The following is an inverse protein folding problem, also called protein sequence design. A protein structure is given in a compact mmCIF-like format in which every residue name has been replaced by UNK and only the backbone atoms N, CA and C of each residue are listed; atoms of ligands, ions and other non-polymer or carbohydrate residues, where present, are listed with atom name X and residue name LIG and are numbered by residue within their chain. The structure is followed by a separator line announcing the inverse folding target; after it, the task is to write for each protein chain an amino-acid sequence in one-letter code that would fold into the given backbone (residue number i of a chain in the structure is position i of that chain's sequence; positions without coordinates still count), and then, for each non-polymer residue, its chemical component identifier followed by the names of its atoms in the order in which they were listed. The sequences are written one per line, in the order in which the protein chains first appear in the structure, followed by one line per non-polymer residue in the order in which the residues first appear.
data_IF_758310052118
#
_entry.id   IF_758310052118
#
_cell.length_a   1.000
_cell.length_b   1.000
_cell.length_c   1.000
_cell.angle_alpha   90.00
_cell.angle_beta   90.00
_cell.angle_gamma   90.00
#
_symmetry.space_group_name_H-M   'P 1'
#
loop_
_entity.id
_entity.type
_entity.pdbx_description
1 polymer ?
#
# COMPACT_ATOMS: atom_id res chain seq x y z
N UNK A 1 -14.16 8.98 35.80
CA UNK A 1 -13.82 8.14 35.01
C UNK A 1 -14.25 6.54 35.14
N UNK A 2 -14.83 6.42 34.25
CA UNK A 2 -16.26 5.64 34.02
C UNK A 2 -16.04 4.28 33.30
N UNK A 3 -16.12 2.88 34.39
CA UNK A 3 -15.88 1.52 33.70
C UNK A 3 -17.30 0.89 33.74
N UNK A 4 -17.16 -0.01 32.72
CA UNK A 4 -18.54 -0.75 32.61
C UNK A 4 -19.21 -1.69 33.74
N UNK A 5 -19.84 -2.01 34.47
CA UNK A 5 -20.84 -2.99 35.18
C UNK A 5 -21.45 -3.94 34.73
N UNK A 6 -21.73 -5.23 34.50
CA UNK A 6 -22.93 -5.80 33.62
C UNK A 6 -23.93 -6.32 35.13
N UNK A 7 -24.80 -6.19 34.40
CA UNK A 7 -26.24 -6.72 35.00
C UNK A 7 -26.36 -7.59 33.90
N UNK A 8 -27.59 -8.89 34.16
CA UNK A 8 -28.67 -9.68 33.64
C UNK A 8 -29.40 -9.26 33.80
N UNK A 9 -29.97 -8.91 32.72
CA UNK A 9 -31.48 -8.71 31.85
C UNK A 9 -32.26 -9.63 32.45
N UNK A 10 -33.16 -9.40 34.18
CA UNK A 10 -34.15 -9.88 34.50
C UNK A 10 -35.22 -9.16 34.54
N UNK A 11 -36.08 -9.11 35.67
CA UNK A 11 -37.42 -8.21 35.69
C UNK A 11 -36.46 -6.73 36.29
N UNK A 12 -37.43 -5.73 36.33
CA UNK A 12 -36.88 -4.24 36.82
C UNK A 12 -36.65 -3.98 37.97
N UNK A 13 -37.73 -5.08 38.73
CA UNK A 13 -37.74 -4.70 40.39
C UNK A 13 -36.38 -5.63 40.98
N UNK A 14 -35.44 -6.32 39.93
CA UNK A 14 -34.78 -7.68 40.31
C UNK A 14 -33.36 -7.85 39.91
N UNK A 15 -33.02 -6.10 39.61
CA UNK A 15 -31.97 -5.53 38.98
C UNK A 15 -30.98 -5.51 40.27
N UNK A 16 -29.84 -6.27 40.44
CA UNK A 16 -28.65 -5.93 41.70
C UNK A 16 -27.58 -5.05 40.76
N UNK A 17 -27.06 -3.82 41.21
CA UNK A 17 -25.91 -3.55 41.17
C UNK A 17 -24.76 -4.18 41.26
N UNK A 18 -23.39 -4.45 41.01
CA UNK A 18 -22.47 -5.51 41.54
C UNK A 18 -21.78 -4.50 42.04
N UNK A 19 -21.14 -5.70 43.21
CA UNK A 19 -19.95 -4.61 44.25
C UNK A 19 -18.94 -4.41 43.44
N UNK A 20 -17.73 -3.44 43.55
CA UNK A 20 -16.21 -3.40 42.67
C UNK A 20 -15.30 -4.25 43.38
N UNK A 21 -15.49 -5.94 42.72
CA UNK A 21 -14.57 -7.02 42.92
C UNK A 21 -14.79 -7.86 41.75
N UNK A 22 -13.77 -6.94 40.69
CA UNK A 22 -14.06 -7.70 39.27
C UNK A 22 -13.60 -9.28 39.40
N UNK A 23 -12.50 -9.62 40.39
CA UNK A 23 -12.10 -11.14 40.42
C UNK A 23 -12.83 -12.12 40.77
N UNK A 24 -13.83 -11.79 41.78
CA UNK A 24 -14.72 -12.59 42.03
C UNK A 24 -16.05 -12.84 41.34
N UNK A 25 -16.20 -11.82 40.46
CA UNK A 25 -17.89 -11.28 39.76
C UNK A 25 -17.88 -12.88 38.92
N UNK A 26 -18.61 -13.87 39.11
CA UNK A 26 -19.36 -14.68 37.90
C UNK A 26 -19.79 -13.85 36.43
N UNK A 27 -20.20 -12.62 36.65
CA UNK A 27 -20.49 -12.17 35.30
C UNK A 27 -19.73 -11.44 34.57
N UNK A 28 -18.40 -10.81 35.48
CA UNK A 28 -17.68 -10.89 34.07
C UNK A 28 -16.41 -12.09 33.67
N UNK A 29 -16.47 -13.21 34.13
CA UNK A 29 -16.02 -14.71 34.00
C UNK A 29 -17.10 -15.21 32.75
N UNK A 30 -17.73 -14.59 32.93
CA UNK A 30 -19.67 -15.08 31.93
C UNK A 30 -19.39 -14.54 30.49
N UNK A 31 -18.97 -13.26 30.76
CA UNK A 31 -18.88 -12.67 29.58
C UNK A 31 -17.64 -12.90 28.56
N UNK A 32 -16.40 -12.93 29.76
CA UNK A 32 -14.61 -13.83 29.13
C UNK A 32 -15.79 -15.26 28.50
N UNK A 33 -16.52 -16.14 28.84
CA UNK A 33 -16.75 -17.19 28.77
C UNK A 33 -18.13 -17.04 27.43
N UNK A 34 -18.40 -15.75 26.99
CA UNK A 34 -19.41 -15.59 25.73
C UNK A 34 -20.60 -15.20 25.39
N UNK A 35 -20.77 -14.43 26.85
CA UNK A 35 -21.91 -13.71 26.84
C UNK A 35 -22.42 -12.65 25.48
N UNK A 36 -23.62 -12.52 25.21
CA UNK A 36 -24.11 -11.23 24.24
C UNK A 36 -24.25 -10.43 25.18
N UNK A 37 -23.53 -9.21 24.86
CA UNK A 37 -23.60 -7.85 25.66
C UNK A 37 -25.09 -6.87 24.99
N UNK A 38 -25.86 -6.57 26.22
CA UNK A 38 -27.04 -5.61 25.36
C UNK A 38 -26.56 -4.17 26.53
N UNK A 39 -26.19 -4.45 27.69
CA UNK A 39 -25.75 -2.87 28.34
C UNK A 39 -24.77 -2.51 29.72
N UNK A 40 -24.42 -1.06 29.80
CA UNK A 40 -22.60 -1.07 30.63
C UNK A 40 -23.17 -0.03 31.55
N UNK A 41 -22.57 -0.06 32.70
CA UNK A 41 -22.34 0.78 33.79
C UNK A 41 -21.32 1.38 34.24
N UNK A 42 -20.70 2.33 34.63
CA UNK A 42 -19.46 2.88 34.92
C UNK A 42 -18.65 2.32 36.41
N UNK A 43 -17.64 2.58 37.09
CA UNK A 43 -16.43 1.66 36.88
C UNK A 43 -15.13 2.20 37.19
N UNK A 44 -14.06 1.62 37.56
CA UNK A 44 -11.98 2.24 37.55
C UNK A 44 -11.36 1.14 36.78
N UNK A 45 -11.26 0.47 35.82
CA UNK A 45 -10.58 -0.18 35.50
C UNK A 45 -10.48 -0.55 34.03
N UNK A 46 -9.18 0.26 33.39
CA UNK A 46 -9.37 -0.05 31.94
C UNK A 46 -9.02 -1.44 31.16
N UNK A 47 -9.93 -2.10 31.06
CA UNK A 47 -9.31 -3.43 29.92
C UNK A 47 -9.17 -3.45 28.58
N UNK A 48 -8.26 -3.08 27.36
CA UNK A 48 -8.22 -3.35 26.58
C UNK A 48 -7.87 -4.52 25.61
N UNK A 49 -9.20 -4.85 25.02
CA UNK A 49 -9.10 -5.77 24.33
C UNK A 49 -8.39 -5.59 22.48
N UNK A 50 -8.06 -6.40 22.36
CA UNK A 50 -7.12 -6.43 20.73
C UNK A 50 -8.36 -6.25 20.17
N UNK A 51 -8.40 -5.07 18.94
CA UNK A 51 -9.52 -5.12 18.54
C UNK A 51 -10.00 -5.80 16.88
N UNK A 52 -8.71 -6.79 17.33
CA UNK A 52 -8.31 -7.82 15.29
C UNK A 52 -9.76 -8.46 15.89
N UNK A 53 -10.33 -9.18 17.49
CA UNK A 53 -10.92 -9.68 17.69
C UNK A 53 -12.66 -9.76 17.08
N UNK A 54 -12.28 -8.41 16.75
CA UNK A 54 -13.90 -7.81 15.63
C UNK A 54 -14.28 -8.17 14.30
N UNK A 55 -13.06 -8.71 13.97
CA UNK A 55 -13.20 -9.32 12.62
C UNK A 55 -12.74 -10.84 12.73
N UNK A 56 -11.91 -11.52 13.34
CA UNK A 56 -11.55 -12.66 13.49
C UNK A 56 -12.34 -13.79 14.20
N UNK A 57 -13.17 -13.04 15.11
CA UNK A 57 -14.10 -14.42 15.75
C UNK A 57 -14.95 -14.57 15.11
N UNK A 58 -15.62 -13.83 14.03
CA UNK A 58 -16.82 -13.85 12.29
C UNK A 58 -16.51 -13.57 11.41
N UNK A 59 -15.46 -13.31 10.81
CA UNK A 59 -14.97 -12.56 9.63
C UNK A 59 -16.04 -12.41 8.66
N UNK A 60 -16.71 -13.62 8.26
CA UNK A 60 -17.98 -13.25 7.54
C UNK A 60 -18.47 -11.71 8.26
N UNK A 61 -19.31 -12.50 9.47
CA UNK A 61 -20.38 -11.24 9.52
C UNK A 61 -19.99 -10.64 9.75
N UNK A 62 -18.82 -9.90 10.01
CA UNK A 62 -17.97 -8.61 10.04
C UNK A 62 -18.19 -7.87 8.91
N UNK A 63 -17.51 -8.67 7.70
CA UNK A 63 -17.64 -8.21 6.35
C UNK A 63 -18.76 -7.81 5.99
N UNK A 64 -20.07 -9.00 5.92
CA UNK A 64 -21.70 -8.27 6.03
C UNK A 64 -21.97 -7.14 6.58
N UNK A 65 -21.39 -6.40 7.82
CA UNK A 65 -21.68 -5.73 8.39
C UNK A 65 -21.27 -4.51 8.95
N UNK A 66 -19.93 -4.23 7.73
CA UNK A 66 -19.04 -3.37 8.39
C UNK A 66 -19.44 -1.62 8.30
N UNK A 67 -20.83 -1.42 7.20
CA UNK A 67 -21.39 -0.52 7.45
C UNK A 67 -21.94 -0.28 8.58
N UNK A 68 -22.81 -0.85 9.22
CA UNK A 68 -22.87 -1.04 10.80
C UNK A 68 -22.17 -0.50 11.81
N UNK A 69 -21.10 -1.37 11.56
CA UNK A 69 -19.75 -1.16 12.25
C UNK A 69 -18.88 0.67 12.22
N UNK A 70 -19.11 0.97 11.16
CA UNK A 70 -18.75 2.03 10.39
C UNK A 70 -19.70 3.18 11.36
N UNK A 71 -21.14 3.11 11.22
CA UNK A 71 -22.39 3.78 11.32
C UNK A 71 -22.27 3.72 13.04
N UNK A 72 -22.00 3.13 13.73
CA UNK A 72 -22.07 3.00 15.34
C UNK A 72 -20.71 3.69 15.82
N UNK A 73 -19.70 3.91 15.14
CA UNK A 73 -18.84 4.52 15.82
C UNK A 73 -18.55 6.29 15.04
N UNK A 74 -18.99 6.99 15.74
CA UNK A 74 -19.08 8.60 16.01
C UNK A 74 -17.98 9.27 15.86
N UNK A 75 -16.52 8.59 16.33
CA UNK A 75 -15.36 9.27 15.65
C UNK A 75 -14.56 8.93 15.06
N UNK A 76 -14.07 9.26 14.21
CA UNK A 76 -12.94 9.15 13.23
C UNK A 76 -11.90 8.28 13.46
N UNK A 77 -11.48 8.94 14.71
CA UNK A 77 -10.35 8.18 15.63
C UNK A 77 -10.17 6.85 15.85
N UNK A 78 -11.87 6.46 16.29
CA UNK A 78 -11.71 5.24 16.54
C UNK A 78 -12.16 3.89 15.06
N UNK A 79 -12.13 4.78 14.12
CA UNK A 79 -11.88 3.81 12.60
C UNK A 79 -10.33 3.94 12.63
N UNK A 80 -9.30 4.97 12.96
CA UNK A 80 -7.97 4.72 12.15
C UNK A 80 -7.29 4.16 13.30
N UNK A 81 -7.71 4.52 14.62
CA UNK A 81 -6.96 3.05 15.46
C UNK A 81 -7.26 1.75 15.49
N UNK A 82 -8.44 1.43 15.04
CA UNK A 82 -8.97 0.13 14.31
C UNK A 82 -7.95 -0.24 13.35
N UNK A 83 -8.29 0.51 11.94
CA UNK A 83 -7.24 -0.24 10.85
C UNK A 83 -5.68 0.10 11.18
N UNK A 84 -5.16 1.06 11.70
CA UNK A 84 -3.78 1.13 12.40
C UNK A 84 -3.44 0.09 13.40
N UNK A 85 -3.87 -0.51 13.95
CA UNK A 85 -4.07 -1.71 14.73
C UNK A 85 -4.38 -3.35 14.45
N UNK A 86 -4.61 -3.41 12.96
CA UNK A 86 -4.73 -5.39 11.90
C UNK A 86 -3.37 -5.25 12.46
N UNK A 87 -3.63 -6.86 12.02
CA UNK A 87 -2.57 -7.65 12.17
C UNK A 87 -2.65 -8.63 11.33
N UNK A 88 -1.75 -9.33 10.53
CA UNK A 88 -2.32 -10.37 9.98
C UNK A 88 -2.69 -11.61 10.65
N UNK A 89 -1.62 -11.66 11.68
CA UNK A 89 -2.50 -13.16 12.71
C UNK A 89 -3.98 -12.76 13.36
N UNK A 90 -4.34 -14.22 13.44
CA UNK A 90 -5.37 -14.26 13.72
C UNK A 90 -5.48 -14.73 15.60
N UNK A 91 -5.96 -13.67 15.67
CA UNK A 91 -6.01 -13.43 17.44
C UNK A 91 -6.67 -14.28 18.58
N UNK A 92 -7.93 -15.21 17.71
CA UNK A 92 -8.49 -16.02 17.94
C UNK A 92 -7.61 -17.53 18.39
N UNK A 93 -6.67 -17.60 17.31
CA UNK A 93 -5.38 -18.48 17.73
C UNK A 93 -4.50 -18.73 18.24
N UNK A 94 -4.35 -17.45 18.97
CA UNK A 94 -3.02 -17.16 19.96
C UNK A 94 -3.78 -16.55 21.41
N UNK A 95 -4.30 -14.92 21.67
CA UNK A 95 -4.51 -14.10 22.53
C UNK A 95 -5.56 -15.06 22.96
N UNK A 96 -7.32 -15.43 22.02
CA UNK A 96 -8.34 -15.36 22.50
C UNK A 96 -8.83 -16.95 21.58
N UNK A 97 -8.08 -17.83 21.91
CA UNK A 97 -8.12 -18.98 21.97
C UNK A 97 -9.81 -19.40 22.17
N UNK A 98 -9.91 -19.67 23.65
CA UNK A 98 -11.26 -19.70 23.93
C UNK A 98 -12.25 -19.21 23.59
N UNK A 99 -12.30 -18.31 22.68
CA UNK A 99 -13.43 -17.98 21.54
C UNK A 99 -14.50 -18.72 20.55
N UNK A 100 -13.15 -19.66 19.78
CA UNK A 100 -13.89 -20.77 19.34
C UNK A 100 -14.57 -21.73 20.05
N UNK A 101 -15.68 -22.08 19.61
CA UNK A 101 -16.20 -23.37 20.25
C UNK A 101 -15.41 -25.08 19.53
N UNK A 102 -14.57 -25.45 20.76
CA UNK A 102 -13.94 -26.70 20.76
C UNK A 102 -12.06 -26.09 21.21
N UNK A 103 -12.01 -24.90 21.34
CA UNK A 103 -10.50 -24.66 22.03
C UNK A 103 -10.29 -25.53 23.00
N UNK A 104 -9.66 -27.01 22.79
CA UNK A 104 -8.45 -27.70 23.56
C UNK A 104 -7.49 -26.91 23.64
N UNK A 105 -6.84 -26.99 24.58
CA UNK A 105 -5.27 -26.62 24.45
C UNK A 105 -4.25 -27.55 24.42
N UNK A 106 -4.37 -28.88 23.75
CA UNK A 106 -3.74 -29.70 22.85
C UNK A 106 -3.51 -29.61 21.55
N UNK A 107 -3.94 -28.36 20.87
CA UNK A 107 -3.89 -28.45 19.25
C UNK A 107 -2.91 -27.41 18.88
N UNK A 108 -1.70 -27.54 20.19
CA UNK A 108 -0.80 -26.25 19.88
C UNK A 108 0.99 -26.75 19.19
N UNK A 109 0.60 -27.91 18.25
CA UNK A 109 1.52 -28.88 18.06
C UNK A 109 1.82 -28.99 16.38
N UNK A 110 0.67 -27.87 15.96
CA UNK A 110 0.99 -28.03 14.65
C UNK A 110 0.75 -26.63 13.93
N UNK A 111 1.66 -26.35 13.76
CA UNK A 111 2.01 -24.67 12.88
C UNK A 111 2.21 -25.34 11.66
N UNK A 112 1.12 -24.78 10.78
CA UNK A 112 0.55 -25.02 9.30
C UNK A 112 2.07 -23.98 8.01
N UNK A 113 3.34 -24.90 8.06
CA UNK A 113 3.92 -24.34 7.22
C UNK A 113 3.06 -23.74 5.35
N UNK A 114 3.87 -22.71 5.34
CA UNK A 114 3.86 -21.17 4.14
C UNK A 114 2.30 -21.47 3.51
N UNK A 115 2.16 -20.34 2.93
CA UNK A 115 0.75 -20.05 2.18
C UNK A 115 1.00 -20.50 0.68
N UNK A 116 0.04 -21.31 0.54
CA UNK A 116 0.29 -21.72 -0.98
C UNK A 116 -0.05 -20.94 -1.79
N UNK A 117 1.26 -20.95 -3.42
CA UNK A 117 0.83 -19.71 -4.21
C UNK A 117 -0.41 -19.80 -5.01
N UNK A 118 -1.47 -18.70 -4.62
CA UNK A 118 -2.44 -18.49 -5.24
C UNK A 118 -3.41 -17.48 -4.84
N UNK A 119 -2.99 -16.35 -4.80
CA UNK A 119 -3.35 -15.00 -4.41
C UNK A 119 -5.21 -15.32 -3.28
N UNK A 120 -4.19 -15.33 -2.03
CA UNK A 120 -5.25 -14.94 -0.86
C UNK A 120 -4.85 -13.41 -0.20
N UNK A 121 -5.71 -11.86 -0.94
CA UNK A 121 -5.64 -10.98 -0.35
C UNK A 121 -5.37 -11.23 1.47
N UNK A 122 -4.65 -10.62 1.58
CA UNK A 122 -4.19 -10.72 3.11
C UNK A 122 -5.36 -10.31 4.01
N UNK A 123 -5.72 -9.86 5.48
CA UNK A 123 -6.68 -10.36 6.30
C UNK A 123 -6.72 -8.57 5.98
N UNK A 124 -5.79 -8.11 6.35
CA UNK A 124 -5.35 -6.39 6.28
C UNK A 124 -5.98 -5.66 5.31
N UNK A 125 -5.65 -6.11 4.01
CA UNK A 125 -5.99 -5.75 2.52
C UNK A 125 -7.50 -5.80 2.84
N UNK A 126 -8.29 -6.76 2.96
CA UNK A 126 -9.41 -7.65 2.77
C UNK A 126 -10.61 -6.64 4.18
N UNK A 127 -9.96 -6.04 4.96
CA UNK A 127 -10.46 -5.43 6.02
C UNK A 127 -10.71 -3.76 5.11
N UNK A 128 -9.40 -3.68 5.09
CA UNK A 128 -9.34 -2.18 4.49
C UNK A 128 -10.35 -1.84 3.27
N UNK A 129 -9.91 -3.01 2.61
CA UNK A 129 -11.24 -2.72 1.28
C UNK A 129 -12.55 -3.14 1.22
N UNK A 130 -12.73 -3.84 2.21
CA UNK A 130 -14.68 -3.43 3.05
C UNK A 130 -14.55 -2.20 3.07
N UNK A 131 -13.99 -1.62 3.98
CA UNK A 131 -13.97 -0.54 4.88
C UNK A 131 -13.98 0.90 3.95
N UNK A 132 -12.98 0.92 2.54
CA UNK A 132 -12.87 2.07 1.89
C UNK A 132 -14.12 1.63 0.77
N UNK A 133 -14.83 0.97 0.50
CA UNK A 133 -16.00 0.35 -0.53
C UNK A 133 -17.20 1.02 0.44
N UNK A 134 -17.15 0.61 1.45
CA UNK A 134 -18.47 1.85 2.52
C UNK A 134 -18.30 2.89 2.41
N UNK A 135 -17.16 3.64 3.04
CA UNK A 135 -16.65 4.96 3.26
C UNK A 135 -17.07 5.96 2.36
N UNK A 136 -16.71 5.03 0.70
CA UNK A 136 -16.61 6.03 -0.99
C UNK A 136 -18.38 5.63 -1.25
N UNK A 137 -19.32 5.08 -0.50
CA UNK A 137 -20.51 5.20 -1.13
C UNK A 137 -21.31 6.48 -0.24
N UNK A 138 -21.21 6.69 0.85
CA UNK A 138 -21.61 7.58 1.64
C UNK A 138 -22.12 8.88 1.14
N UNK A 139 -23.02 9.88 1.40
CA UNK A 139 -23.76 10.31 0.36
C UNK A 139 -22.92 11.38 0.81
N UNK A 140 -22.39 11.88 1.55
CA UNK A 140 -21.44 13.36 2.06
C UNK A 140 -20.10 12.79 2.68
N UNK A 141 -19.39 13.05 1.77
CA UNK A 141 -17.76 12.42 2.43
C UNK A 141 -17.39 13.92 2.72
N UNK A 142 -17.13 13.41 4.10
CA UNK A 142 -16.66 14.96 4.78
C UNK A 142 -15.26 14.67 5.26
N UNK A 143 -14.88 15.45 6.03
CA UNK A 143 -13.31 15.38 6.11
C UNK A 143 -12.90 14.27 7.13
N UNK A 144 -13.66 14.03 8.63
CA UNK A 144 -13.36 12.46 8.76
C UNK A 144 -13.40 11.47 8.06
N UNK A 145 -14.57 11.19 6.85
CA UNK A 145 -14.64 10.36 6.03
C UNK A 145 -12.95 10.40 5.35
N UNK A 146 -12.97 11.29 4.90
CA UNK A 146 -11.59 11.29 3.75
C UNK A 146 -10.23 10.68 4.56
N UNK A 147 -10.17 11.44 5.74
CA UNK A 147 -8.94 11.31 6.63
C UNK A 147 -9.00 9.25 7.04
N UNK A 148 -10.19 8.67 7.07
CA UNK A 148 -10.17 7.43 7.38
C UNK A 148 -9.92 6.56 5.66
N UNK A 149 -10.12 7.00 4.56
CA UNK A 149 -10.30 6.74 3.60
C UNK A 149 -8.36 6.61 3.60
N UNK A 150 -7.85 7.85 3.99
CA UNK A 150 -5.90 7.12 4.03
C UNK A 150 -5.89 6.83 4.78
N UNK A 151 -6.50 6.45 5.79
CA UNK A 151 -5.66 5.58 6.92
C UNK A 151 -5.85 4.12 6.11
N UNK A 152 -7.20 4.13 5.65
CA UNK A 152 -7.31 2.36 5.46
C UNK A 152 -6.78 2.14 4.22
N UNK A 153 -6.07 3.04 3.12
CA UNK A 153 -5.04 2.89 2.37
C UNK A 153 -3.81 2.53 2.55
N UNK A 154 -3.44 3.38 3.09
CA UNK A 154 -1.88 3.40 4.41
C UNK A 154 -1.58 2.02 4.65
N UNK A 155 -2.41 1.82 6.19
CA UNK A 155 -2.64 0.50 6.19
C UNK A 155 -2.95 -0.89 5.65
N UNK A 156 -2.51 -1.13 3.91
CA UNK A 156 -2.91 -2.04 3.33
C UNK A 156 -1.06 -2.70 3.42
N UNK A 157 -0.94 -3.97 2.83
CA UNK A 157 0.22 -4.49 2.62
C UNK A 157 0.40 -5.23 1.45
N UNK A 158 1.44 -4.65 0.80
CA UNK A 158 1.52 -3.57 0.74
C UNK A 158 1.07 -1.87 0.49
N UNK A 159 1.58 -1.00 1.60
CA UNK A 159 0.88 0.91 1.54
C UNK A 159 0.33 0.95 0.19
N UNK A 160 -0.71 1.31 -0.14
CA UNK A 160 -1.22 2.13 -0.84
C UNK A 160 -1.24 3.22 -0.96
N UNK A 161 -0.12 4.43 -0.86
CA UNK A 161 0.40 5.20 -0.58
C UNK A 161 -0.27 6.72 -1.85
N UNK A 162 -0.14 5.95 -3.18
CA UNK A 162 -0.58 6.53 -4.24
C UNK A 162 -1.71 6.90 -4.23
N UNK A 163 -2.59 5.38 -3.50
CA UNK A 163 -4.16 6.25 -3.62
C UNK A 163 -4.36 7.31 -2.38
N UNK A 164 -3.49 7.17 -1.18
CA UNK A 164 -3.93 7.88 -0.25
C UNK A 164 -4.39 9.33 -0.69
N UNK A 165 -2.33 9.56 -1.17
CA UNK A 165 -1.97 11.32 -1.83
C UNK A 165 -2.99 11.61 -2.64
N UNK A 166 -3.82 10.67 -3.70
CA UNK A 166 -4.70 11.18 -4.15
C UNK A 166 -6.09 11.99 -3.48
N UNK A 167 -6.02 11.46 -2.71
CA UNK A 167 -7.36 11.85 -1.23
C UNK A 167 -6.86 13.37 -1.48
N UNK A 168 -5.58 13.52 -0.98
CA UNK A 168 -4.80 14.90 0.03
C UNK A 168 -4.61 15.39 -1.61
N UNK A 169 -4.81 15.08 -2.50
CA UNK A 169 -4.60 16.02 -3.47
C UNK A 169 -5.89 16.49 -4.59
N UNK A 170 -7.11 16.02 -3.87
CA UNK A 170 -8.37 16.31 -4.27
C UNK A 170 -8.76 17.18 -3.36
N UNK A 171 -8.17 17.17 -2.03
CA UNK A 171 -8.76 18.09 -0.91
C UNK A 171 -7.93 19.38 -1.24
N UNK A 172 -6.80 19.18 -1.43
CA UNK A 172 -6.27 20.74 -2.21
C UNK A 172 -6.44 21.34 -3.01
N UNK A 173 -7.52 21.19 -3.59
CA UNK A 173 -8.42 21.73 -4.85
C UNK A 173 -9.60 21.99 -4.19
N UNK A 174 -10.24 21.60 -3.05
CA UNK A 174 -11.78 21.91 -2.37
C UNK A 174 -11.41 22.90 -1.31
N UNK A 175 -10.20 22.94 -0.24
CA UNK A 175 -10.01 23.69 0.55
C UNK A 175 -8.31 23.32 1.38
N UNK A 176 -7.29 24.46 1.07
CA UNK A 176 -6.27 24.49 1.60
C UNK A 176 -6.13 24.20 3.05
N UNK A 177 -6.56 24.36 4.12
CA UNK A 177 -6.83 24.08 5.48
C UNK A 177 -6.67 22.47 5.79
N UNK A 178 -7.63 21.99 4.98
CA UNK A 178 -7.77 20.26 5.60
C UNK A 178 -6.97 19.51 4.48
N UNK A 179 -6.68 20.41 3.79
CA UNK A 179 -5.33 19.41 2.67
C UNK A 179 -4.23 19.10 3.69
N UNK A 180 -3.82 20.54 4.12
CA UNK A 180 -2.58 20.53 5.41
C UNK A 180 -2.77 19.08 6.65
N UNK A 181 -4.02 19.02 6.78
CA UNK A 181 -4.91 18.01 7.62
C UNK A 181 -4.29 16.87 7.39
N UNK A 182 -4.54 16.68 6.00
CA UNK A 182 -4.61 15.29 5.86
C UNK A 182 -2.97 14.99 5.30
N UNK A 183 -2.29 16.06 5.30
CA UNK A 183 -1.10 16.08 4.75
C UNK A 183 -0.27 15.81 5.74
N UNK A 184 -0.84 16.21 7.05
CA UNK A 184 0.14 16.05 8.33
C UNK A 184 -0.60 14.65 8.97
N UNK A 185 -1.39 14.33 8.40
CA UNK A 185 -2.06 12.67 8.43
C UNK A 185 -1.31 11.29 8.19
N UNK A 186 -1.19 11.63 6.84
CA UNK A 186 -0.54 10.83 5.62
C UNK A 186 0.81 10.73 6.12
N UNK A 187 1.61 11.48 6.97
CA UNK A 187 3.07 11.71 7.30
C UNK A 187 3.32 11.27 8.49
N UNK A 188 2.21 10.97 8.89
CA UNK A 188 1.98 10.30 10.39
C UNK A 188 2.37 8.80 10.55
N UNK A 189 1.43 8.63 9.68
CA UNK A 189 1.09 7.02 9.17
C UNK A 189 2.38 6.54 8.28
N UNK A 190 3.19 7.25 7.22
CA UNK A 190 4.08 6.25 6.79
C UNK A 190 5.65 7.22 6.59
N UNK A 191 6.35 6.39 6.16
CA UNK A 191 7.91 7.02 6.19
C UNK A 191 7.63 8.04 5.39
N UNK A 192 7.80 9.41 5.78
CA UNK A 192 7.97 10.34 4.36
C UNK A 192 9.01 10.73 3.43
N UNK A 193 10.14 10.39 3.18
CA UNK A 193 11.00 9.81 2.06
C UNK A 193 9.96 9.36 1.08
N UNK A 194 9.28 8.25 1.00
CA UNK A 194 8.28 7.31 0.53
C UNK A 194 7.13 8.03 -0.09
N UNK A 195 6.37 8.54 1.13
CA UNK A 195 5.40 9.42 0.53
C UNK A 195 6.08 10.70 -0.57
N UNK A 196 7.13 11.31 -0.36
CA UNK A 196 7.46 12.37 -1.16
C UNK A 196 8.40 12.00 -2.38
N UNK A 197 8.47 10.57 -2.73
CA UNK A 197 8.59 10.19 -3.73
C UNK A 197 7.54 9.67 -4.80
N UNK A 198 6.65 8.82 -4.05
CA UNK A 198 5.10 8.74 -4.84
C UNK A 198 4.48 10.05 -5.02
N UNK A 199 4.57 11.11 -3.92
CA UNK A 199 4.26 12.30 -4.70
C UNK A 199 4.69 12.62 -5.71
N UNK A 200 5.99 12.90 -5.96
CA UNK A 200 6.41 12.95 -7.46
C UNK A 200 6.06 12.12 -8.32
N UNK A 201 5.95 10.94 -8.02
CA UNK A 201 5.41 9.88 -9.45
C UNK A 201 4.15 9.98 -9.44
N UNK A 202 3.44 10.99 -9.17
CA UNK A 202 1.53 11.65 -9.08
C UNK A 202 1.91 12.82 -10.39
N UNK A 203 3.00 12.92 -10.35
CA UNK A 203 3.43 14.20 -11.50
C UNK A 203 3.03 15.43 -11.22
N UNK A 204 2.20 15.86 -9.77
CA UNK A 204 1.88 16.65 -8.96
C UNK A 204 2.91 17.39 -8.38
N UNK A 205 3.46 18.78 -8.45
CA UNK A 205 4.89 19.10 -7.75
C UNK A 205 4.46 19.38 -6.85
N UNK A 206 3.17 20.46 -6.21
CA UNK A 206 2.66 21.08 -5.44
C UNK A 206 2.25 20.18 -4.34
N UNK A 207 1.70 19.09 -4.70
CA UNK A 207 1.49 17.66 -3.85
C UNK A 207 2.90 17.50 -3.40
N UNK A 208 3.79 17.09 -4.03
CA UNK A 208 5.40 16.78 -3.36
C UNK A 208 5.70 17.57 -2.78
N UNK A 209 5.45 19.28 -3.35
CA UNK A 209 5.89 20.41 -2.40
C UNK A 209 5.67 20.21 -0.88
N UNK A 210 3.84 20.25 -0.99
CA UNK A 210 3.55 19.87 0.09
C UNK A 210 3.80 19.09 1.24
N UNK A 211 3.72 17.91 0.48
CA UNK A 211 4.77 16.78 1.76
C UNK A 211 5.81 17.04 1.97
N UNK A 212 6.79 17.33 0.93
CA UNK A 212 8.15 17.92 1.55
C UNK A 212 8.83 18.74 2.64
N UNK A 213 7.71 19.87 2.79
CA UNK A 213 7.27 20.94 3.51
C UNK A 213 7.05 20.31 4.84
N UNK A 214 6.04 19.68 5.26
CA UNK A 214 5.55 18.67 6.31
C UNK A 214 6.94 17.57 6.69
N UNK A 215 7.48 17.30 6.13
CA UNK A 215 8.38 16.10 6.27
C UNK A 215 9.54 16.67 7.03
N UNK A 216 9.97 17.92 7.25
CA UNK A 216 10.99 18.46 7.96
C UNK A 216 12.12 18.11 7.16
N UNK A 217 12.09 17.68 5.78
CA UNK A 217 12.99 17.50 4.79
C UNK A 217 14.11 18.81 4.57
N UNK A 218 15.18 18.86 4.42
CA UNK A 218 16.18 20.28 4.37
C UNK A 218 15.86 20.83 2.73
N UNK A 219 15.30 21.84 2.92
CA UNK A 219 14.87 22.39 1.63
C UNK A 219 16.08 22.57 0.80
N UNK A 220 17.40 22.58 0.89
CA UNK A 220 18.30 22.64 0.41
C UNK A 220 18.46 21.61 -0.99
N UNK A 221 17.71 20.32 -0.27
CA UNK A 221 18.06 19.03 -1.21
C UNK A 221 16.51 19.12 -1.92
N UNK A 222 15.38 18.94 -1.77
CA UNK A 222 14.64 19.35 -2.55
C UNK A 222 13.98 20.68 -3.22
N UNK A 223 14.10 21.23 -3.03
CA UNK A 223 13.70 22.78 -3.38
C UNK A 223 14.55 23.50 -5.28
N UNK A 224 15.71 22.74 -4.94
CA UNK A 224 16.16 22.87 -6.47
C UNK A 224 16.16 22.13 -7.41
N UNK A 225 15.78 21.11 -6.75
CA UNK A 225 15.00 19.72 -7.72
C UNK A 225 13.62 20.53 -8.03
N UNK A 226 12.64 20.54 -7.22
CA UNK A 226 11.58 20.84 -7.78
C UNK A 226 11.05 21.99 -8.97
N UNK A 227 12.58 23.15 -8.05
CA UNK A 227 12.26 24.72 -9.31
C UNK A 227 12.57 24.38 -10.82
N UNK A 228 13.92 22.83 -11.05
CA UNK A 228 14.37 22.56 -11.95
C UNK A 228 13.25 21.88 -12.75
N UNK A 229 12.48 21.36 -11.97
CA UNK A 229 11.18 20.49 -12.73
C UNK A 229 10.01 21.04 -13.11
N UNK A 230 9.74 22.68 -12.92
CA UNK A 230 8.92 23.70 -13.28
C UNK A 230 9.24 23.99 -14.52
N UNK A 231 10.42 24.15 -14.65
CA UNK A 231 11.17 24.53 -16.22
C UNK A 231 11.16 23.96 -17.03
N UNK A 232 11.25 22.30 -16.80
CA UNK A 232 10.67 21.30 -18.06
C UNK A 232 9.44 21.42 -18.44
N UNK A 233 9.64 21.01 -19.83
CA UNK A 233 7.89 20.77 -20.62
C UNK A 233 7.35 19.57 -20.01
N UNK A 234 6.23 19.14 -20.66
CA UNK A 234 5.32 18.15 -19.69
C UNK A 234 6.38 16.89 -19.56
N UNK A 235 6.10 16.14 -20.87
CA UNK A 235 6.57 14.91 -21.39
C UNK A 235 8.20 14.92 -20.95
N UNK A 236 9.23 16.01 -20.42
CA UNK A 236 10.57 15.73 -20.35
C UNK A 236 10.22 16.30 -18.68
N UNK A 237 9.78 16.50 -18.07
CA UNK A 237 9.27 16.72 -16.69
C UNK A 237 9.05 15.21 -15.80
N UNK A 238 8.37 14.44 -16.76
CA UNK A 238 8.01 13.09 -16.64
C UNK A 238 8.92 12.07 -16.29
N UNK A 239 9.79 11.97 -17.70
CA UNK A 239 11.07 11.82 -18.35
C UNK A 239 11.97 11.96 -16.42
N UNK A 240 12.38 13.12 -16.27
CA UNK A 240 13.67 13.63 -15.30
C UNK A 240 12.76 13.28 -13.74
N UNK A 241 11.59 13.32 -13.54
CA UNK A 241 10.50 12.55 -12.38
C UNK A 241 11.40 10.89 -12.55
N UNK A 242 10.48 10.28 -13.58
CA UNK A 242 10.63 8.76 -13.29
C UNK A 242 12.02 8.06 -13.54
N UNK A 243 13.24 8.77 -13.81
CA UNK A 243 14.13 8.84 -14.22
C UNK A 243 14.96 8.68 -12.79
N UNK A 244 14.73 9.97 -12.23
CA UNK A 244 15.23 10.24 -10.64
C UNK A 244 14.53 9.03 -9.30
N UNK A 245 13.34 8.88 -9.88
CA UNK A 245 13.08 7.64 -8.67
C UNK A 245 12.80 6.27 -8.95
N UNK A 246 13.81 5.91 -10.13
CA UNK A 246 14.08 4.80 -10.98
C UNK A 246 13.08 4.14 -11.62
N UNK A 247 12.36 4.51 -12.00
CA UNK A 247 11.20 4.24 -12.35
C UNK A 247 11.46 4.02 -13.88
N UNK A 248 12.63 3.57 -14.21
CA UNK A 248 13.33 2.94 -15.55
C UNK A 248 12.62 2.64 -16.72
N UNK A 249 12.02 1.89 -16.66
CA UNK A 249 10.71 1.64 -17.68
C UNK A 249 9.95 2.63 -18.30
N UNK A 250 9.05 2.84 -16.95
CA UNK A 250 8.44 4.67 -17.91
C UNK A 250 9.00 5.84 -17.74
N UNK A 251 10.12 5.92 -17.42
CA UNK A 251 11.59 7.02 -18.43
C UNK A 251 11.87 6.79 -19.43
N UNK A 252 11.90 5.39 -19.87
CA UNK A 252 12.04 4.95 -21.49
C UNK A 252 10.96 5.56 -21.99
N UNK A 253 9.80 5.61 -21.54
CA UNK A 253 8.61 5.22 -22.29
C UNK A 253 8.63 6.79 -22.79
N UNK A 254 8.50 7.64 -21.83
CA UNK A 254 8.68 9.52 -22.40
C UNK A 254 9.38 9.71 -23.26
N UNK A 255 10.58 9.03 -22.72
CA UNK A 255 11.88 9.81 -23.94
C UNK A 255 11.31 8.96 -25.38
N UNK A 256 10.81 8.02 -25.51
CA UNK A 256 10.35 7.13 -26.58
C UNK A 256 8.91 8.22 -27.20
N UNK A 257 7.97 8.95 -26.29
CA UNK A 257 6.86 9.51 -26.41
C UNK A 257 7.66 10.84 -27.20
N UNK A 258 8.38 11.46 -27.00
CA UNK A 258 9.25 12.67 -26.94
C UNK A 258 10.01 12.25 -28.25
N UNK A 259 9.89 11.44 -28.80
CA UNK A 259 10.85 11.23 -29.86
C UNK A 259 12.31 11.15 -30.23
N UNK A 260 12.77 11.56 -28.82
CA UNK A 260 14.24 11.74 -28.58
C UNK A 260 14.86 9.87 -28.50
N UNK A 261 15.05 9.67 -29.67
CA UNK A 261 15.48 8.36 -30.23
C UNK A 261 16.72 8.45 -29.75
N UNK A 262 17.53 9.12 -30.31
CA UNK A 262 19.13 8.90 -29.76
C UNK A 262 19.50 8.99 -28.15
N UNK A 263 18.11 9.66 -26.62
CA UNK A 263 18.61 9.58 -25.63
C UNK A 263 18.29 8.24 -25.58
N UNK A 264 17.12 7.62 -25.97
CA UNK A 264 16.14 5.75 -25.48
C UNK A 264 17.28 4.93 -25.75
N UNK A 265 18.33 5.22 -26.55
CA UNK A 265 19.05 4.22 -27.27
C UNK A 265 20.24 4.48 -25.89
N UNK A 266 20.94 5.78 -25.87
CA UNK A 266 21.76 5.98 -24.57
C UNK A 266 21.19 5.56 -23.05
N UNK A 267 20.42 5.92 -23.00
CA UNK A 267 19.72 5.09 -21.76
C UNK A 267 19.00 3.67 -21.33
N UNK A 268 18.76 2.77 -22.81
CA UNK A 268 18.43 1.75 -22.78
C UNK A 268 19.94 0.92 -22.27
N UNK A 269 21.08 1.63 -23.02
CA UNK A 269 22.61 0.77 -22.72
C UNK A 269 22.94 0.94 -21.58
N UNK A 270 22.59 2.49 -21.00
CA UNK A 270 23.11 2.79 -19.31
C UNK A 270 22.38 1.96 -18.56
N UNK A 271 21.04 2.13 -18.44
CA UNK A 271 20.28 0.94 -17.53
C UNK A 271 20.11 -0.66 -17.95
N UNK A 272 20.36 -0.86 -19.16
CA UNK A 272 20.41 -2.53 -19.66
C UNK A 272 18.97 -2.75 -19.81
N UNK A 273 17.83 -1.61 -20.45
CA UNK A 273 16.78 -1.83 -20.80
C UNK A 273 16.16 -2.62 -22.18
N UNK A 274 17.17 -3.41 -23.14
CA UNK A 274 16.81 -3.87 -24.30
C UNK A 274 15.73 -4.27 -24.12
N UNK A 275 14.58 -5.03 -23.61
CA UNK A 275 13.28 -6.02 -23.57
C UNK A 275 12.26 -4.51 -23.46
N UNK A 276 12.53 -4.30 -22.53
CA UNK A 276 11.47 -2.78 -22.58
C UNK A 276 11.50 -1.62 -24.17
N UNK A 277 13.11 -1.49 -24.29
CA UNK A 277 13.05 -0.65 -25.90
C UNK A 277 12.54 -1.45 -27.09
N UNK A 278 12.71 -2.50 -26.79
CA UNK A 278 12.94 -3.26 -28.30
C UNK A 278 10.93 -3.29 -28.23
N UNK A 279 10.17 -3.74 -27.07
CA UNK A 279 9.12 -3.52 -27.27
C UNK A 279 8.19 -2.42 -27.81
N UNK A 280 8.83 -1.34 -27.73
CA UNK A 280 8.26 0.19 -27.84
C UNK A 280 8.72 0.30 -29.21
N UNK A 281 9.52 0.11 -29.69
CA UNK A 281 10.09 0.50 -30.85
C UNK A 281 9.31 -0.80 -32.31
N UNK A 282 8.60 -2.00 -31.73
CA UNK A 282 8.15 -3.07 -32.22
C UNK A 282 7.55 -2.84 -33.93
N UNK A 283 6.86 -1.73 -34.37
CA UNK A 283 6.70 -1.02 -35.62
C UNK A 283 7.27 -0.14 -36.37
N UNK A 284 8.29 0.09 -35.61
CA UNK A 284 9.20 1.15 -36.24
C UNK A 284 10.80 0.57 -36.54
N UNK A 285 11.01 0.44 -38.01
CA UNK A 285 11.53 -0.58 -38.66
C UNK A 285 12.92 -0.20 -38.63
N UNK A 286 13.50 1.17 -38.43
CA UNK A 286 14.40 1.59 -38.51
C UNK A 286 15.53 1.48 -37.10
N UNK A 287 14.23 2.50 -36.05
CA UNK A 287 14.84 2.53 -34.68
C UNK A 287 15.24 1.02 -33.68
N UNK A 288 13.90 -0.11 -34.35
CA UNK A 288 14.32 -1.23 -33.75
C UNK A 288 15.40 -2.17 -34.44
N UNK A 289 15.85 -1.90 -35.72
CA UNK A 289 16.97 -2.49 -36.31
C UNK A 289 18.49 -2.21 -35.41
N UNK A 290 18.54 -0.55 -34.54
CA UNK A 290 19.52 0.27 -34.06
C UNK A 290 19.31 -0.57 -32.56
N UNK A 291 18.54 -0.42 -31.92
CA UNK A 291 18.23 -0.88 -30.82
C UNK A 291 18.68 -2.52 -30.67
N UNK A 292 18.29 -3.31 -31.38
CA UNK A 292 18.52 -4.97 -31.85
C UNK A 292 20.09 -5.38 -32.01
N UNK A 293 20.28 -4.32 -32.41
CA UNK A 293 22.36 -3.97 -32.85
C UNK A 293 22.87 -3.97 -31.96
N UNK A 294 22.33 -2.91 -31.00
CA UNK A 294 23.18 -2.82 -29.13
C UNK A 294 23.01 -3.67 -28.84
N UNK A 295 21.56 -4.34 -28.75
CA UNK A 295 21.00 -5.78 -27.57
C UNK A 295 21.87 -6.88 -28.13
N UNK A 296 22.51 -7.00 -29.37
CA UNK A 296 23.45 -8.12 -29.79
C UNK A 296 25.04 -7.58 -29.32
N UNK A 297 25.18 -6.07 -29.47
CA UNK A 297 26.59 -5.94 -29.07
C UNK A 297 26.64 -6.11 -27.10
N UNK A 298 25.21 -5.88 -26.66
CA UNK A 298 25.20 -6.21 -25.20
C UNK A 298 25.50 -7.54 -24.69
N UNK A 299 24.67 -8.69 -25.78
CA UNK A 299 24.82 -9.98 -25.14
C UNK A 299 26.32 -10.67 -25.57
N UNK A 300 26.70 -10.20 -26.44
CA UNK A 300 28.12 -10.39 -27.13
C UNK A 300 29.22 -9.97 -25.49
N UNK A 301 28.77 -8.63 -24.88
CA UNK A 301 29.59 -8.24 -24.04
C UNK A 301 29.11 -9.06 -22.75
N UNK A 302 27.90 -10.15 -22.88
CA UNK A 302 27.62 -11.41 -22.25
C UNK A 302 28.15 -12.32 -22.05
N UNK A 303 28.66 -12.34 -23.28
CA UNK A 303 29.37 -13.63 -23.42
C UNK A 303 28.12 -14.63 -23.68
N UNK A 304 27.01 -14.78 -24.31
CA UNK A 304 26.17 -14.92 -24.89
C UNK A 304 26.01 -14.81 -26.56
N UNK A 305 26.91 -15.75 -26.96
CA UNK A 305 27.25 -15.39 -28.13
C UNK A 305 26.23 -15.93 -29.06
N UNK A 306 25.53 -17.21 -28.89
CA UNK A 306 24.28 -17.66 -29.56
C UNK A 306 23.55 -16.98 -29.85
N UNK A 307 22.94 -16.07 -29.01
CA UNK A 307 21.82 -15.19 -28.55
C UNK A 307 22.30 -13.78 -29.22
N UNK A 308 23.43 -13.10 -29.61
CA UNK A 308 24.29 -11.97 -29.87
C UNK A 308 24.31 -12.20 -31.52
N UNK A 309 24.61 -13.92 -32.04
CA UNK A 309 24.63 -13.94 -33.58
C UNK A 309 23.24 -14.31 -33.69
N UNK A 310 22.41 -14.59 -33.44
CA UNK A 310 21.00 -14.66 -33.91
C UNK A 310 20.16 -13.00 -33.80
N UNK A 311 20.56 -12.47 -33.06
CA UNK A 311 20.24 -10.93 -33.49
C UNK A 311 21.18 -10.05 -34.63
N UNK A 312 22.11 -10.91 -34.70
CA UNK A 312 23.33 -10.08 -35.83
C UNK A 312 22.33 -10.89 -37.26
N UNK A 313 22.46 -11.49 -36.82
CA UNK A 313 21.47 -12.79 -38.37
C UNK A 313 20.57 -11.88 -38.71
N UNK A 314 19.10 -11.86 -37.78
CA UNK A 314 18.21 -11.40 -38.40
C UNK A 314 18.19 -9.49 -38.49
N UNK A 315 19.87 -8.71 -38.53
CA UNK A 315 19.87 -7.36 -39.31
C UNK A 315 20.56 -7.62 -40.21
N UNK A 316 20.59 -9.03 -41.02
CA UNK A 316 21.22 -9.31 -42.08
C UNK A 316 23.14 -8.89 -41.78
N UNK A 317 23.18 -8.83 -40.83
CA UNK A 317 24.78 -8.75 -40.44
C UNK A 317 25.53 -10.01 -40.09
N UNK A 318 25.52 -10.58 -41.28
CA UNK A 318 26.02 -12.09 -41.26
C UNK A 318 27.71 -12.08 -40.91
N UNK A 319 28.15 -11.03 -41.26
CA UNK A 319 29.34 -10.74 -40.81
C UNK A 319 29.98 -11.22 -38.97
N UNK A 320 29.14 -10.11 -38.39
CA UNK A 320 28.85 -9.93 -36.76
C UNK A 320 28.87 -11.34 -36.11
N UNK A 321 27.42 -12.18 -36.56
CA UNK A 321 26.63 -13.33 -36.53
C UNK A 321 27.70 -14.23 -36.99
N UNK A 322 28.54 -14.42 -37.82
CA UNK A 322 29.29 -15.61 -37.75
C UNK A 322 30.42 -15.40 -36.78
N UNK A 323 31.21 -14.32 -36.34
CA UNK A 323 32.39 -14.05 -35.46
C UNK A 323 31.37 -14.44 -34.10
N UNK A 324 30.15 -14.16 -33.69
CA UNK A 324 29.56 -14.75 -32.69
C UNK A 324 29.46 -16.30 -32.24
N UNK A 325 28.74 -16.94 -34.08
CA UNK A 325 29.09 -18.92 -33.79
C UNK A 325 30.74 -19.03 -33.64
N UNK A 326 31.49 -18.56 -33.83
CA UNK A 326 33.28 -19.12 -33.86
C UNK A 326 33.53 -18.16 -32.78
N UNK A 327 33.39 -17.48 -31.97
CA UNK A 327 34.10 -16.37 -31.28
C UNK A 327 35.58 -16.90 -31.17
N UNK A 328 36.29 -18.61 -31.48
CA UNK A 328 37.67 -19.05 -30.78
C UNK A 328 38.34 -19.26 -32.37
N UNK A 329 37.76 -18.43 -33.52
CA UNK A 329 38.22 -18.28 -34.87
C UNK A 329 38.91 -17.25 -35.31
N UNK A 330 38.95 -16.48 -34.53
CA UNK A 330 39.77 -14.68 -34.50
C UNK A 330 40.77 -14.98 -33.67
N UNK A 331 42.03 -15.45 -35.15
CA UNK A 331 43.89 -14.97 -34.17
C UNK A 331 43.87 -15.19 -36.25
#
# INVERSE_FOLDING_TARGET
MDTFKFIHLTDVDALEVPPDDPEKDERCRSIERGSRLITAMPTNMSLRVDMNILYDHKPQQFLANVGLFLDQLDDVSYIDLFLSSLKAEDVTLTMYIDTKPGGTREALQEIPSQPQLGQTTSKVNTICDAVLSHLQTRKVIDHGTLQNIITANVCKDPPALEDGLLVVAKLMQEDERLAEKAVEHICFLADVNTLYDEALGLYNLDLALLVAQQSQRDPREYLPFIQNLHQLPGLRRQFAIDDHLARREKALAHLHVLQAHQEVQDYTVKHALYAAALKLYRYDQANLAALTHLYAAYLESKSRFREAGLSYESLHDYAAATRCYHPGSAI
#
